data_IF_976669878140
#
_entry.id   IF_976669878140
#
_cell.length_a   1.000
_cell.length_b   1.000
_cell.length_c   1.000
_cell.angle_alpha   90.00
_cell.angle_beta   90.00
_cell.angle_gamma   90.00
#
_symmetry.space_group_name_H-M   'P 1'
#
loop_
_entity.id
_entity.type
_entity.pdbx_description
1 polymer ?
#
# COMPACT_ATOMS: atom_id res chain seq x y z
N UNK A 1 23.09 -13.60 12.46
CA UNK A 1 21.77 -14.19 11.90
C UNK A 1 20.63 -13.48 11.80
N UNK A 2 19.91 -12.83 11.13
CA UNK A 2 18.81 -12.08 11.18
C UNK A 2 17.92 -13.21 10.65
N UNK A 3 17.12 -13.50 11.63
CA UNK A 3 15.68 -14.55 11.66
C UNK A 3 15.11 -14.21 10.00
N UNK A 4 14.67 -14.37 9.05
CA UNK A 4 13.99 -14.95 8.14
C UNK A 4 12.67 -15.29 8.33
N UNK A 5 11.89 -15.27 9.57
CA UNK A 5 11.28 -16.09 9.76
C UNK A 5 9.58 -15.54 10.05
N UNK A 6 9.54 -13.68 9.92
CA UNK A 6 8.27 -13.32 9.46
C UNK A 6 8.21 -12.76 8.17
N UNK A 7 7.20 -13.09 7.68
CA UNK A 7 7.01 -12.57 6.16
C UNK A 7 6.16 -10.81 6.50
N UNK A 8 6.93 -9.71 6.18
CA UNK A 8 6.15 -8.40 7.00
C UNK A 8 4.57 -8.32 6.54
N UNK A 9 4.03 -8.26 7.30
CA UNK A 9 2.03 -7.64 7.02
C UNK A 9 2.10 -6.80 5.98
N UNK A 10 1.11 -7.19 4.93
CA UNK A 10 0.67 -6.33 3.93
C UNK A 10 -0.21 -5.56 4.71
N UNK A 11 0.07 -4.17 3.98
CA UNK A 11 -1.00 -3.21 4.31
C UNK A 11 -1.40 -2.56 3.57
N UNK A 12 -2.63 -2.69 3.38
CA UNK A 12 -3.83 -2.18 1.73
C UNK A 12 -3.82 -0.57 2.41
N UNK A 13 -3.91 0.17 1.42
CA UNK A 13 -3.81 2.45 2.41
C UNK A 13 -4.47 2.27 0.74
N UNK A 14 -5.97 2.72 1.08
CA UNK A 14 -6.88 3.44 0.18
C UNK A 14 -6.36 5.27 -0.19
N UNK A 15 -6.18 5.65 -1.32
CA UNK A 15 -5.78 7.12 -0.67
C UNK A 15 -4.64 7.44 -0.65
N UNK A 16 -3.78 6.19 -1.00
CA UNK A 16 -2.45 6.15 -0.62
C UNK A 16 -1.60 7.52 -1.84
N UNK A 17 -1.94 7.93 -2.39
CA UNK A 17 -1.28 9.12 -3.33
C UNK A 17 -1.49 10.48 -3.24
N UNK A 18 -2.71 10.32 -2.00
CA UNK A 18 -3.19 11.85 -1.76
C UNK A 18 -1.86 12.51 -0.44
N UNK A 19 -2.67 13.53 -0.05
CA UNK A 19 -1.98 14.50 0.70
C UNK A 19 -1.60 13.34 2.55
N UNK A 20 -2.34 12.90 2.80
CA UNK A 20 -1.61 12.21 4.20
C UNK A 20 -1.74 10.72 3.95
N UNK A 21 -2.16 10.10 2.68
CA UNK A 21 -1.87 9.10 2.39
C UNK A 21 -0.46 8.81 1.97
N UNK A 22 0.40 9.36 1.48
CA UNK A 22 1.74 9.20 0.95
C UNK A 22 2.79 9.34 2.69
N UNK A 23 2.32 10.15 3.54
CA UNK A 23 3.03 10.27 4.69
C UNK A 23 2.66 8.82 5.85
N UNK A 24 1.44 8.85 5.40
CA UNK A 24 1.07 7.12 6.13
C UNK A 24 1.51 5.82 5.50
N UNK A 25 1.65 5.51 3.63
CA UNK A 25 2.90 5.15 3.24
C UNK A 25 4.41 4.88 3.73
N UNK A 26 4.97 6.20 3.92
CA UNK A 26 6.06 6.24 4.48
C UNK A 26 6.13 5.88 5.86
N UNK A 27 5.42 6.31 6.32
CA UNK A 27 5.54 5.35 8.23
C UNK A 27 5.43 3.88 8.09
N UNK A 28 4.42 3.73 7.62
CA UNK A 28 4.90 1.98 7.66
C UNK A 28 5.46 1.46 6.35
N UNK A 29 6.23 1.69 5.66
CA UNK A 29 7.24 1.41 5.11
C UNK A 29 8.48 1.27 5.86
N UNK A 30 8.69 2.80 6.70
CA UNK A 30 10.08 2.66 7.69
C UNK A 30 9.72 1.57 9.28
N UNK A 31 8.20 1.07 9.26
CA UNK A 31 8.52 0.26 10.23
C UNK A 31 8.53 -1.16 10.37
N UNK A 32 8.66 -1.59 8.44
CA UNK A 32 8.72 -2.48 7.98
C UNK A 32 7.55 -3.39 7.21
N UNK A 33 6.63 -2.37 6.98
CA UNK A 33 5.08 -3.05 6.62
C UNK A 33 5.52 -3.17 4.73
N UNK A 34 4.96 -4.23 4.38
CA UNK A 34 4.71 -3.98 2.99
C UNK A 34 3.25 -3.04 2.71
N UNK A 35 3.34 -2.26 1.61
CA UNK A 35 2.61 -1.48 1.17
C UNK A 35 1.35 -1.80 0.54
N UNK A 36 0.52 -1.95 -0.25
CA UNK A 36 0.05 -2.08 -1.38
C UNK A 36 -0.84 -0.82 -1.53
N UNK A 37 -0.07 0.95 -2.10
CA UNK A 37 -1.12 1.27 -2.54
C UNK A 37 -2.14 1.27 -3.54
N UNK A 38 -3.36 1.12 -2.91
CA UNK A 38 -4.75 0.83 -3.35
C UNK A 38 -5.13 2.90 -4.15
N UNK A 39 -5.13 3.22 -5.53
CA UNK A 39 -5.11 4.16 -5.85
C UNK A 39 -6.17 4.42 -7.65
N UNK A 40 -6.01 5.45 -8.06
CA UNK A 40 -7.63 5.11 -9.30
C UNK A 40 -6.85 4.85 -10.49
N UNK A 41 -5.51 5.48 -10.31
CA UNK A 41 -4.18 5.53 -11.62
C UNK A 41 -2.84 5.66 -10.70
N UNK A 42 -2.80 4.19 -10.94
CA UNK A 42 -1.43 3.77 -10.35
C UNK A 42 0.09 4.47 -10.99
N UNK A 43 -0.08 4.73 -12.42
CA UNK A 43 0.62 5.19 -13.00
C UNK A 43 1.27 6.92 -12.49
N UNK A 44 0.04 7.14 -11.93
CA UNK A 44 0.90 8.76 -11.38
C UNK A 44 1.33 8.38 -9.88
N UNK A 45 1.15 7.16 -9.34
CA UNK A 45 1.95 6.71 -7.83
C UNK A 45 3.03 6.84 -7.74
N UNK A 46 3.76 7.21 -8.98
CA UNK A 46 5.09 6.64 -8.98
C UNK A 46 6.53 7.37 -8.02
N UNK A 47 5.70 8.81 -7.45
CA UNK A 47 6.20 9.25 -6.17
C UNK A 47 6.34 8.53 -4.76
N UNK A 48 5.64 7.43 -4.81
CA UNK A 48 5.40 6.86 -3.51
C UNK A 48 6.84 5.38 -3.67
N UNK A 49 7.18 5.16 -4.69
CA UNK A 49 8.80 3.82 -4.70
C UNK A 49 9.59 4.46 -3.62
N UNK A 50 10.38 5.47 -3.58
CA UNK A 50 11.30 6.16 -2.97
C UNK A 50 11.16 6.42 -1.92
N UNK A 51 9.99 6.25 -1.07
CA UNK A 51 9.46 6.03 0.35
C UNK A 51 9.81 4.59 1.39
N UNK A 52 9.89 3.45 0.78
CA UNK A 52 10.64 2.45 0.61
C UNK A 52 11.88 1.72 0.44
N UNK A 53 11.89 0.47 0.82
CA UNK A 53 12.94 -0.58 0.14
C UNK A 53 12.13 -1.23 -1.22
N UNK A 54 12.68 -1.34 -2.27
CA UNK A 54 12.87 -1.83 -3.56
C UNK A 54 11.47 -3.22 -2.70
N UNK A 55 10.62 -3.41 -3.72
CA UNK A 55 9.56 -3.73 -3.44
C UNK A 55 8.76 -3.62 -2.66
N UNK A 56 8.84 -2.92 -1.82
CA UNK A 56 7.96 -2.77 -0.26
C UNK A 56 6.87 -2.20 -0.62
N UNK A 57 6.96 -0.97 -1.80
CA UNK A 57 5.61 -0.43 -1.86
C UNK A 57 5.36 -0.52 -2.80
N UNK A 58 3.79 -0.95 -3.10
CA UNK A 58 3.61 -1.62 -4.43
C UNK A 58 1.92 -0.81 -4.93
N UNK A 59 1.82 -0.30 -6.06
CA UNK A 59 0.75 0.62 -6.46
C UNK A 59 0.08 -0.09 -7.04
N UNK A 60 -1.40 -0.33 -6.62
CA UNK A 60 -2.13 -1.05 -8.15
C UNK A 60 -3.54 -0.33 -7.89
N UNK A 61 -4.05 -0.79 -8.83
CA UNK A 61 -5.70 -0.09 -9.14
C UNK A 61 -7.06 -0.30 -8.21
N UNK A 62 -7.19 0.65 -8.04
CA UNK A 62 -8.21 0.74 -7.22
C UNK A 62 -9.59 1.30 -7.39
N UNK A 63 -11.01 1.32 -7.80
CA UNK A 63 -11.85 1.53 -8.05
C UNK A 63 -13.08 1.87 -6.94
N UNK A 64 -13.52 2.45 -6.15
CA UNK A 64 -14.38 2.44 -4.93
C UNK A 64 -15.70 2.20 -5.68
N UNK A 65 -16.23 2.40 -6.78
CA UNK A 65 -17.86 2.29 -7.31
C UNK A 65 -17.67 0.69 -7.60
N UNK A 66 -16.54 0.34 -7.86
CA UNK A 66 -16.67 -1.40 -8.14
C UNK A 66 -15.97 -2.84 -7.32
N UNK A 67 -17.52 -3.45 -6.69
CA UNK A 67 -16.69 -4.29 -5.53
C UNK A 67 -15.66 -5.10 -5.60
N UNK A 68 -15.46 -5.44 -6.73
CA UNK A 68 -14.17 -6.49 -7.31
C UNK A 68 -13.22 -6.41 -6.76
N UNK A 69 -13.18 -4.74 -7.45
CA UNK A 69 -11.88 -4.17 -7.33
C UNK A 69 -11.07 -3.86 -5.70
N UNK A 70 -12.03 -3.58 -5.34
CA UNK A 70 -11.99 -3.53 -3.60
C UNK A 70 -11.58 -4.68 -3.34
N UNK A 71 -12.37 -5.67 -3.20
CA UNK A 71 -11.91 -7.42 -3.31
C UNK A 71 -10.60 -7.13 -3.89
N UNK A 72 -10.42 -7.44 -4.46
CA UNK A 72 -8.89 -7.64 -5.33
C UNK A 72 -7.67 -6.65 -4.51
N UNK A 73 -8.11 -5.56 -4.30
CA UNK A 73 -6.99 -4.59 -3.65
C UNK A 73 -7.36 -5.36 -2.09
N UNK A 74 -7.85 -5.80 -1.02
CA UNK A 74 -7.50 -5.86 0.68
C UNK A 74 -7.47 -7.26 0.12
N UNK A 75 -7.67 -8.26 -0.84
CA UNK A 75 -6.80 -9.57 -0.98
C UNK A 75 -5.61 -9.79 0.07
N UNK A 76 -5.54 -10.76 0.58
CA UNK A 76 -4.10 -10.93 1.89
C UNK A 76 -3.66 -9.95 2.09
N UNK A 77 -4.28 -8.96 2.83
CA UNK A 77 -4.11 -7.83 3.35
C UNK A 77 -4.18 -8.27 4.69
N UNK A 78 -3.38 -7.61 5.42
CA UNK A 78 -3.08 -7.91 7.20
C UNK A 78 -4.18 -6.34 7.92
N UNK A 79 -4.12 -5.58 7.02
CA UNK A 79 -4.82 -4.18 7.48
C UNK A 79 -5.38 -3.61 6.33
N UNK A 80 -6.19 -2.61 6.46
CA UNK A 80 -6.61 -2.07 5.48
C UNK A 80 -6.63 -0.46 6.48
N UNK A 81 -6.18 -0.05 5.38
CA UNK A 81 -6.46 1.55 6.16
C UNK A 81 -7.37 2.82 4.75
N UNK A 82 -8.21 3.58 5.05
CA UNK A 82 -9.37 3.99 4.07
C UNK A 82 -8.85 5.41 4.39
N UNK A 83 -8.58 5.97 3.14
CA UNK A 83 -7.99 7.83 3.20
C UNK A 83 -8.80 8.12 2.02
N UNK A 84 -9.80 7.92 1.56
CA UNK A 84 -10.72 8.61 0.45
C UNK A 84 -11.99 8.96 0.78
#
# INVERSE_FOLDING_TARGET
MTEILETPKLVTVFGASGFVGRHVVRALARRGYRVRAAVRRPDLAGHLQPLGNVGQIQAVQANLRVRWSVDRAVEGADHVINLV
#
